data_IF_002954995419
#
_entry.id   IF_002954995419
#
_cell.length_a   1.000
_cell.length_b   1.000
_cell.length_c   1.000
_cell.angle_alpha   90.00
_cell.angle_beta   90.00
_cell.angle_gamma   90.00
#
_symmetry.space_group_name_H-M   'P 1'
#
loop_
_entity.id
_entity.type
_entity.pdbx_description
1 polymer ?
#
# COMPACT_ATOMS: atom_id res chain seq x y z
N UNK A 1 23.28 -6.82 13.15
CA UNK A 1 23.25 -6.34 11.60
C UNK A 1 22.15 -7.10 11.09
N UNK A 2 21.95 -7.93 10.69
CA UNK A 2 20.27 -8.39 9.69
C UNK A 2 18.77 -7.68 10.31
N UNK A 3 19.03 -8.15 11.74
CA UNK A 3 18.02 -7.46 12.04
C UNK A 3 17.20 -5.86 11.43
N UNK A 4 18.63 -4.68 11.70
CA UNK A 4 18.25 -3.50 11.57
C UNK A 4 17.89 -3.53 10.01
N UNK A 5 18.69 -4.27 9.17
CA UNK A 5 18.55 -3.98 7.67
C UNK A 5 17.01 -4.31 7.15
N UNK A 6 16.40 -5.47 8.05
CA UNK A 6 14.88 -5.84 7.78
C UNK A 6 14.36 -5.18 8.54
N UNK A 7 14.52 -4.41 9.42
CA UNK A 7 13.59 -3.06 9.91
C UNK A 7 13.40 -1.79 9.63
N UNK A 8 15.15 -1.37 8.96
CA UNK A 8 15.03 -0.35 7.79
C UNK A 8 13.98 -0.51 6.75
N UNK A 9 13.87 -2.08 6.23
CA UNK A 9 13.56 -2.09 4.53
C UNK A 9 11.37 -2.01 4.92
N UNK A 10 11.50 -3.04 6.43
CA UNK A 10 9.98 -2.75 6.89
C UNK A 10 9.40 -1.27 6.70
N UNK A 11 10.39 -0.21 7.66
CA UNK A 11 10.40 1.18 7.64
C UNK A 11 9.82 1.68 6.39
N UNK A 12 10.88 1.58 5.01
CA UNK A 12 11.25 2.10 3.84
C UNK A 12 9.20 1.70 3.28
N UNK A 13 9.17 0.65 3.35
CA UNK A 13 7.56 -0.24 3.02
C UNK A 13 6.36 0.39 3.61
N UNK A 14 6.75 0.33 4.16
CA UNK A 14 5.59 0.91 5.30
C UNK A 14 5.56 2.42 5.39
N UNK A 15 5.90 2.87 4.72
CA UNK A 15 6.02 4.76 4.52
C UNK A 15 5.63 4.89 3.19
N UNK A 16 6.76 3.98 2.52
CA UNK A 16 5.69 3.94 0.93
C UNK A 16 4.12 3.50 0.46
N UNK A 17 3.80 2.58 1.46
CA UNK A 17 2.21 2.02 1.32
C UNK A 17 1.04 3.20 1.86
N UNK A 18 1.70 3.79 3.04
CA UNK A 18 0.93 4.91 3.60
C UNK A 18 0.81 6.18 2.92
N UNK A 19 1.85 6.36 2.59
CA UNK A 19 2.06 7.91 1.69
C UNK A 19 1.20 7.34 0.23
N UNK A 20 1.22 6.10 -0.48
CA UNK A 20 0.61 5.94 -1.78
C UNK A 20 -0.81 5.71 -1.40
N UNK A 21 -1.51 5.19 -0.13
CA UNK A 21 -2.48 4.91 0.21
C UNK A 21 -3.78 6.02 0.26
N UNK A 22 -2.54 7.41 1.32
CA UNK A 22 -3.36 8.47 1.97
C UNK A 22 -3.50 9.50 0.09
N UNK A 23 -2.21 9.34 -0.58
CA UNK A 23 -2.22 10.03 -1.80
C UNK A 23 -3.37 9.73 -2.78
N UNK A 24 -3.88 8.53 -2.81
CA UNK A 24 -4.87 7.87 -3.79
C UNK A 24 -5.99 8.55 -3.40
N UNK A 25 -6.50 8.14 -1.91
CA UNK A 25 -7.39 8.66 -1.35
C UNK A 25 -8.26 10.22 -1.44
N UNK A 26 -6.86 11.30 -0.61
CA UNK A 26 -6.34 12.84 -0.66
C UNK A 26 -6.61 13.24 -2.14
N UNK A 27 -6.16 13.12 -3.01
CA UNK A 27 -5.32 13.41 -4.27
C UNK A 27 -6.13 12.68 -5.48
N UNK A 28 -5.67 11.34 -5.47
CA UNK A 28 -6.06 10.81 -6.72
C UNK A 28 -7.99 10.75 -7.19
N UNK A 29 -8.33 10.10 -5.61
CA UNK A 29 -9.76 10.11 -6.05
C UNK A 29 -10.84 11.22 -6.66
N UNK A 30 -10.42 11.98 -5.62
CA UNK A 30 -11.28 13.59 -5.63
C UNK A 30 -10.94 14.24 -7.18
N UNK A 31 -9.90 13.77 -7.77
CA UNK A 31 -9.31 14.23 -8.86
C UNK A 31 -9.68 13.74 -10.36
N UNK A 32 -10.14 12.11 -9.90
CA UNK A 32 -10.69 11.05 -10.52
C UNK A 32 -12.33 11.44 -10.76
N UNK A 33 -12.82 11.96 -9.48
CA UNK A 33 -14.43 12.07 -9.88
C UNK A 33 -15.12 13.26 -10.03
N UNK A 34 -13.94 14.50 -9.80
CA UNK A 34 -14.01 15.95 -10.29
C UNK A 34 -14.44 15.51 -12.20
N UNK A 35 -12.75 14.68 -12.41
CA UNK A 35 -13.32 14.19 -14.03
C UNK A 35 -14.29 13.40 -14.40
N UNK A 36 -14.73 12.65 -14.01
CA UNK A 36 -15.65 12.12 -14.43
C UNK A 36 -17.38 12.80 -14.00
N UNK A 37 -17.99 13.32 -13.30
CA UNK A 37 -18.56 14.63 -14.06
C UNK A 37 -18.90 14.68 -14.78
N UNK A 38 -17.94 15.72 -15.14
CA UNK A 38 -18.06 15.82 -16.55
C UNK A 38 -18.68 15.14 -17.83
N UNK A 39 -18.54 13.88 -17.54
CA UNK A 39 -18.94 12.82 -18.40
C UNK A 39 -20.33 12.14 -18.02
N UNK A 40 -20.85 12.59 -17.10
CA UNK A 40 -21.84 12.07 -16.42
C UNK A 40 -21.90 10.73 -15.56
N UNK A 41 -20.27 9.87 -15.85
CA UNK A 41 -20.26 8.73 -15.58
C UNK A 41 -20.34 8.45 -14.28
N UNK A 42 -20.54 7.36 -13.64
CA UNK A 42 -20.63 6.80 -12.37
C UNK A 42 -18.92 5.96 -12.49
N UNK A 43 -18.26 6.27 -11.52
CA UNK A 43 -17.26 5.66 -11.14
C UNK A 43 -17.38 4.58 -9.74
N UNK A 44 -17.20 3.27 -10.04
CA UNK A 44 -17.46 2.45 -9.09
C UNK A 44 -15.72 2.12 -8.33
N UNK A 45 -15.16 2.78 -7.41
CA UNK A 45 -14.47 2.52 -6.74
C UNK A 45 -14.07 1.65 -5.57
N UNK A 46 -15.10 0.82 -5.82
CA UNK A 46 -15.12 0.13 -4.49
C UNK A 46 -14.02 -1.11 -4.30
N UNK A 47 -13.51 -1.92 -5.49
CA UNK A 47 -12.10 -2.70 -5.42
C UNK A 47 -10.84 -1.73 -4.80
N UNK A 48 -10.92 -0.40 -5.45
CA UNK A 48 -9.94 0.28 -5.71
C UNK A 48 -9.73 0.50 -3.52
N UNK A 49 -10.98 0.84 -3.41
CA UNK A 49 -11.01 0.96 -1.70
C UNK A 49 -10.47 0.03 -0.77
N UNK A 50 -10.95 -1.33 -1.30
CA UNK A 50 -10.48 -2.65 -0.79
C UNK A 50 -9.44 -2.50 -0.68
N UNK A 51 -8.58 -3.03 -2.24
CA UNK A 51 -6.95 -2.89 -2.42
C UNK A 51 -6.17 -1.99 -1.62
N UNK A 52 -6.55 -0.83 -1.44
CA UNK A 52 -5.80 0.34 -0.90
C UNK A 52 -6.02 0.15 0.73
N UNK A 53 -6.95 -0.31 1.08
CA UNK A 53 -6.99 -0.54 2.98
C UNK A 53 -6.35 -1.39 3.34
N UNK A 54 -6.42 -2.86 2.17
CA UNK A 54 -5.24 -4.12 2.57
C UNK A 54 -3.78 -3.54 2.63
N UNK A 55 -3.40 -2.50 1.37
CA UNK A 55 -1.84 -2.18 1.20
C UNK A 55 -1.89 -1.23 2.93
N UNK A 56 -2.61 -0.46 2.62
CA UNK A 56 -2.27 0.11 4.47
C UNK A 56 -2.26 -0.51 5.91
N UNK A 57 -2.75 -1.02 5.97
CA UNK A 57 -2.66 -2.15 6.37
C UNK A 57 -1.48 -2.97 6.57
N UNK A 58 -1.20 -3.51 5.35
CA UNK A 58 0.55 -3.85 5.04
C UNK A 58 1.45 -3.03 5.74
N UNK A 59 1.21 -1.65 5.47
CA UNK A 59 1.98 -0.60 5.48
C UNK A 59 2.09 -0.17 7.19
N UNK A 60 1.20 -0.50 7.92
CA UNK A 60 0.85 -0.14 9.84
C UNK A 60 1.70 -1.70 10.09
N UNK A 61 1.87 -2.63 9.65
CA UNK A 61 2.23 -3.56 10.22
C UNK A 61 3.62 -3.79 10.22
N UNK A 62 4.17 -3.31 9.13
CA UNK A 62 5.35 -2.96 8.46
C UNK A 62 5.92 -1.88 9.59
N UNK A 63 5.37 -0.99 9.89
CA UNK A 63 5.97 0.21 11.16
C UNK A 63 6.03 -0.48 12.33
N UNK A 64 4.96 -1.26 12.66
CA UNK A 64 4.87 -1.70 14.14
C UNK A 64 5.81 -3.04 13.98
N UNK A 65 6.28 -3.78 13.05
CA UNK A 65 7.77 -4.70 13.09
C UNK A 65 8.71 -4.19 13.14
N UNK A 66 8.86 -2.69 12.36
CA UNK A 66 10.17 -2.31 12.47
C UNK A 66 10.42 -1.68 13.90
N UNK A 67 9.64 -1.02 14.89
CA UNK A 67 9.60 -0.49 16.44
C UNK A 67 9.88 -2.03 16.75
N UNK A 68 8.95 -2.83 17.16
CA UNK A 68 9.25 -4.21 17.39
C UNK A 68 10.81 -4.80 17.41
N UNK A 69 11.29 -4.61 16.30
CA UNK A 69 12.08 -5.11 15.87
C UNK A 69 13.87 -4.52 16.37
N UNK A 70 13.85 -3.19 16.41
CA UNK A 70 14.54 -1.99 17.58
C UNK A 70 14.56 -1.87 18.65
N UNK A 71 13.27 -2.72 19.34
CA UNK A 71 13.19 -2.74 20.91
C UNK A 71 12.96 -3.89 21.58
N UNK A 72 12.62 -4.90 20.86
CA UNK A 72 12.93 -6.61 21.28
C UNK A 72 14.30 -7.47 21.35
N UNK A 73 14.33 -8.47 22.65
CA UNK A 73 15.23 -8.98 22.24
C UNK A 73 15.30 -10.73 22.12
N UNK A 74 15.64 -11.44 21.92
CA UNK A 74 15.83 -13.26 22.49
C UNK A 74 14.84 -13.77 21.32
N UNK A 75 13.90 -14.79 21.63
CA UNK A 75 12.75 -15.28 21.13
C UNK A 75 11.70 -14.69 20.00
N UNK A 76 11.31 -13.18 21.23
CA UNK A 76 10.37 -12.20 20.60
C UNK A 76 11.06 -11.78 19.18
N UNK A 77 12.08 -11.16 18.83
CA UNK A 77 13.17 -10.62 18.32
C UNK A 77 13.02 -11.36 17.19
N UNK A 78 13.46 -12.36 17.20
CA UNK A 78 13.71 -13.67 15.80
C UNK A 78 12.19 -13.73 15.35
N UNK A 79 10.90 -14.09 16.21
CA UNK A 79 9.67 -14.05 15.54
C UNK A 79 9.25 -12.71 15.03
N UNK A 80 10.13 -11.91 15.26
CA UNK A 80 9.44 -10.34 14.72
C UNK A 80 10.41 -10.34 13.06
N UNK A 81 11.37 -11.15 13.10
CA UNK A 81 13.00 -11.06 11.94
C UNK A 81 11.74 -11.74 11.12
N UNK A 82 11.26 -12.95 11.55
CA UNK A 82 10.85 -13.70 10.45
C UNK A 82 9.34 -13.12 10.11
N UNK A 83 8.23 -12.59 11.06
CA UNK A 83 7.31 -11.67 10.31
C UNK A 83 7.87 -10.76 9.38
N UNK A 84 8.82 -9.37 9.53
CA UNK A 84 9.15 -8.80 8.97
C UNK A 84 9.81 -9.17 7.29
N UNK A 85 10.23 -10.53 7.49
CA UNK A 85 11.04 -10.93 5.89
C UNK A 85 9.42 -11.34 5.11
N UNK A 86 8.62 -11.61 5.78
CA UNK A 86 6.90 -11.69 5.22
C UNK A 86 6.70 -10.32 4.73
N UNK A 87 6.50 -10.15 5.82
CA UNK A 87 5.91 -8.45 5.37
C UNK A 87 6.91 -7.84 4.28
N UNK A 88 8.16 -7.72 3.88
CA UNK A 88 8.74 -7.37 2.47
C UNK A 88 8.15 -7.81 1.52
N UNK A 89 8.17 -9.25 1.47
CA UNK A 89 7.61 -9.81 0.38
C UNK A 89 6.18 -9.86 -0.18
N UNK A 90 5.17 -9.80 1.11
CA UNK A 90 3.59 -9.16 0.42
C UNK A 90 3.69 -7.50 0.19
N UNK A 91 4.72 -6.70 0.53
CA UNK A 91 4.75 -5.41 0.27
C UNK A 91 5.03 -5.46 -0.98
N UNK A 92 6.08 -6.34 -1.78
CA UNK A 92 6.04 -6.19 -3.49
C UNK A 92 4.99 -6.37 -3.90
N UNK A 93 4.41 -7.74 -3.35
CA UNK A 93 2.99 -8.03 -4.53
C UNK A 93 2.15 -6.82 -4.17
N UNK A 94 2.14 -6.22 -3.07
CA UNK A 94 1.13 -5.08 -2.96
C UNK A 94 1.30 -4.04 -3.96
N UNK A 95 2.80 -3.79 -4.00
CA UNK A 95 3.32 -2.58 -4.82
C UNK A 95 2.52 -2.96 -6.05
N UNK A 96 2.84 -4.26 -6.77
CA UNK A 96 2.46 -4.62 -8.20
C UNK A 96 0.97 -4.79 -8.27
N UNK A 97 0.24 -5.07 -7.29
CA UNK A 97 -0.97 -5.29 -7.40
C UNK A 97 -1.76 -3.71 -7.29
N UNK A 98 -1.07 -2.90 -6.90
CA UNK A 98 -1.66 -1.01 -6.55
C UNK A 98 -1.50 -0.42 -7.92
N UNK A 99 -0.42 -0.97 -8.72
CA UNK A 99 0.26 -0.29 -9.87
C UNK A 99 -0.89 -0.70 -11.03
N UNK A 100 -1.12 -1.67 -10.71
CA UNK A 100 -2.09 -2.73 -12.12
C UNK A 100 -3.75 -1.95 -11.68
N UNK A 101 -4.11 -1.74 -10.63
CA UNK A 101 -5.65 -1.21 -10.11
C UNK A 101 -5.51 0.26 -10.71
N UNK A 102 -4.03 0.82 -10.19
CA UNK A 102 -4.21 2.58 -10.42
C UNK A 102 -3.98 2.40 -11.93
N UNK A 103 -3.29 1.97 -12.95
CA UNK A 103 -3.85 2.15 -14.23
C UNK A 103 -4.85 1.18 -14.62
N UNK A 104 -5.42 0.42 -13.79
CA UNK A 104 -6.76 -0.16 -14.94
C UNK A 104 -7.45 1.36 -14.70
N UNK A 105 -7.58 1.95 -13.17
CA UNK A 105 -8.56 3.02 -12.82
C UNK A 105 -8.15 4.24 -13.76
N UNK A 106 -7.47 4.61 -14.22
CA UNK A 106 -7.07 5.88 -14.96
C UNK A 106 -7.01 5.41 -16.49
N UNK A 107 -6.84 4.01 -16.95
CA UNK A 107 -7.13 3.99 -18.52
C UNK A 107 -8.52 3.01 -18.83
N UNK A 108 -9.36 2.06 -18.00
CA UNK A 108 -10.48 1.98 -18.49
C UNK A 108 -11.15 2.94 -19.10
N UNK A 109 -11.42 4.22 -18.05
CA UNK A 109 -12.24 5.35 -18.92
C UNK A 109 -12.02 5.62 -20.29
N UNK A 110 -11.00 5.63 -20.81
CA UNK A 110 -10.40 6.32 -21.63
C UNK A 110 -11.03 5.44 -22.60
N UNK A 111 -11.15 4.07 -22.71
CA UNK A 111 -11.57 2.91 -23.16
C UNK A 111 -13.07 2.85 -23.47
N UNK A 112 -14.19 3.04 -22.63
CA UNK A 112 -15.09 3.46 -22.40
C UNK A 112 -15.85 5.01 -23.09
N UNK A 113 -14.94 5.56 -23.61
CA UNK A 113 -15.18 6.52 -24.59
C UNK A 113 -15.33 6.84 -26.32
N UNK A 114 -14.66 5.27 -26.34
CA UNK A 114 -14.63 4.87 -27.64
C UNK A 114 -15.81 3.54 -28.02
#
# INVERSE_FOLDING_TARGET
MKYKIVAIMNLIFGLSQMFMSLSYLFVIVPKMKSLYEQFAARVDLTESYLILFAVLIVGILNIITTIKLFTKDGIKLERYFRFGLILIFTSLLGFTIYYQVALASVVNPIYSLY
#
